data_IF_042535881906
#
_entry.id   IF_042535881906
#
_cell.length_a   1.000
_cell.length_b   1.000
_cell.length_c   1.000
_cell.angle_alpha   90.00
_cell.angle_beta   90.00
_cell.angle_gamma   90.00
#
_symmetry.space_group_name_H-M   'P 1'
#
loop_
_entity.id
_entity.type
_entity.pdbx_description
1 polymer ?
2 non-polymer ?
3 non-polymer ?
4 water ?
#
# COMPACT_ATOMS: atom_id res chain seq x y z
N UNK A 1 20.82 -18.98 -3.38
CA UNK A 1 19.51 -18.35 -3.21
C UNK A 1 18.56 -18.76 -4.33
N UNK A 2 17.35 -19.19 -3.95
CA UNK A 2 16.42 -19.81 -4.90
C UNK A 2 15.70 -18.81 -5.80
N UNK A 3 15.85 -17.52 -5.55
CA UNK A 3 15.24 -16.49 -6.39
C UNK A 3 16.19 -16.16 -7.53
N UNK A 4 15.65 -16.04 -8.75
CA UNK A 4 16.43 -15.72 -9.94
C UNK A 4 15.99 -14.37 -10.50
N UNK A 5 16.74 -13.31 -10.16
CA UNK A 5 16.34 -11.98 -10.59
C UNK A 5 16.37 -11.84 -12.11
N UNK A 6 17.21 -12.61 -12.78
CA UNK A 6 17.30 -12.50 -14.23
C UNK A 6 16.08 -13.12 -14.90
N UNK A 7 15.59 -14.25 -14.40
CA UNK A 7 14.37 -14.82 -14.94
C UNK A 7 13.18 -13.91 -14.68
N UNK A 8 13.11 -13.34 -13.47
CA UNK A 8 12.00 -12.44 -13.14
C UNK A 8 12.02 -11.21 -14.04
N UNK A 9 13.19 -10.56 -14.14
CA UNK A 9 13.29 -9.39 -15.01
C UNK A 9 12.81 -9.68 -16.42
N UNK A 10 13.02 -10.90 -16.91
CA UNK A 10 12.58 -11.22 -18.26
C UNK A 10 11.07 -11.18 -18.42
N UNK A 11 10.32 -11.21 -17.32
CA UNK A 11 8.87 -11.10 -17.38
C UNK A 11 8.39 -9.65 -17.52
N UNK A 12 9.25 -8.65 -17.28
CA UNK A 12 8.82 -7.26 -17.20
C UNK A 12 9.26 -6.47 -18.43
N UNK A 13 8.36 -6.23 -19.39
CA UNK A 13 8.78 -5.57 -20.64
C UNK A 13 9.31 -4.17 -20.45
N UNK A 14 8.76 -3.39 -19.50
CA UNK A 14 9.24 -2.02 -19.34
C UNK A 14 10.71 -1.98 -18.93
N UNK A 15 11.20 -3.03 -18.29
CA UNK A 15 12.57 -2.99 -17.80
C UNK A 15 13.60 -2.95 -18.92
N UNK A 16 13.20 -3.30 -20.15
CA UNK A 16 14.06 -3.17 -21.32
C UNK A 16 14.05 -1.76 -21.89
N UNK A 17 13.21 -0.87 -21.37
CA UNK A 17 13.12 0.48 -21.89
C UNK A 17 14.45 1.22 -21.67
N UNK A 18 14.67 2.25 -22.49
CA UNK A 18 15.78 3.16 -22.32
C UNK A 18 15.25 4.56 -22.03
N UNK A 19 16.01 5.30 -21.21
CA UNK A 19 15.66 6.66 -20.80
C UNK A 19 16.89 7.53 -20.99
N UNK A 20 16.69 8.73 -21.55
CA UNK A 20 17.79 9.62 -21.88
C UNK A 20 18.95 8.84 -22.51
N UNK A 21 18.62 7.88 -23.37
CA UNK A 21 19.61 7.13 -24.11
C UNK A 21 20.26 5.98 -23.38
N UNK A 22 19.96 5.76 -22.11
CA UNK A 22 20.59 4.72 -21.32
C UNK A 22 19.57 3.73 -20.78
N UNK A 23 20.01 2.55 -20.33
CA UNK A 23 19.06 1.57 -19.82
C UNK A 23 18.41 2.04 -18.53
N UNK A 24 17.09 1.87 -18.45
CA UNK A 24 16.31 2.41 -17.34
C UNK A 24 16.65 1.66 -16.07
N UNK A 25 16.96 2.40 -15.01
CA UNK A 25 17.05 1.85 -13.66
C UNK A 25 15.82 2.36 -12.92
N UNK A 26 14.80 1.51 -12.80
CA UNK A 26 13.53 1.94 -12.23
C UNK A 26 13.55 1.69 -10.73
N UNK A 27 13.82 2.75 -9.97
CA UNK A 27 13.94 2.68 -8.52
C UNK A 27 12.78 3.43 -7.85
N UNK A 28 11.59 3.33 -8.43
CA UNK A 28 10.41 4.04 -7.93
C UNK A 28 9.21 3.11 -7.77
N UNK A 29 9.45 1.83 -7.47
CA UNK A 29 8.34 0.88 -7.30
C UNK A 29 7.44 1.25 -6.14
N UNK A 30 7.96 1.95 -5.12
CA UNK A 30 7.11 2.36 -4.02
C UNK A 30 6.01 3.30 -4.49
N UNK A 31 6.27 4.06 -5.55
CA UNK A 31 5.21 4.90 -6.13
C UNK A 31 4.26 4.08 -6.97
N UNK A 32 4.79 3.18 -7.79
CA UNK A 32 3.95 2.16 -8.43
C UNK A 32 4.87 1.13 -9.06
N UNK A 33 4.44 -0.12 -9.06
CA UNK A 33 5.29 -1.20 -9.53
C UNK A 33 5.10 -1.41 -11.03
N UNK A 34 6.17 -1.83 -11.71
CA UNK A 34 6.02 -2.31 -13.07
C UNK A 34 5.27 -3.64 -13.07
N UNK A 35 4.73 -4.02 -14.22
CA UNK A 35 3.88 -5.19 -14.23
C UNK A 35 4.43 -6.26 -15.17
N UNK A 36 4.36 -7.54 -14.80
CA UNK A 36 4.85 -8.58 -15.69
C UNK A 36 3.89 -8.82 -16.83
N UNK A 37 4.41 -9.37 -17.93
CA UNK A 37 3.54 -9.64 -19.07
C UNK A 37 2.43 -10.63 -18.71
N UNK A 38 2.67 -11.50 -17.72
CA UNK A 38 1.58 -12.38 -17.26
C UNK A 38 0.38 -11.59 -16.78
N UNK A 39 0.61 -10.46 -16.09
CA UNK A 39 -0.49 -9.64 -15.60
C UNK A 39 -1.11 -8.86 -16.75
N UNK A 40 -0.26 -8.23 -17.56
CA UNK A 40 -0.72 -7.42 -18.68
C UNK A 40 -1.57 -8.26 -19.62
N UNK A 41 -1.09 -9.48 -19.94
CA UNK A 41 -1.75 -10.29 -20.95
C UNK A 41 -3.05 -10.93 -20.42
N UNK A 42 -3.09 -11.26 -19.14
CA UNK A 42 -4.33 -11.80 -18.57
C UNK A 42 -5.48 -10.81 -18.70
N UNK A 43 -5.21 -9.53 -18.39
CA UNK A 43 -6.24 -8.52 -18.59
C UNK A 43 -6.60 -8.40 -20.05
N UNK A 44 -5.60 -8.28 -20.93
CA UNK A 44 -5.90 -8.11 -22.35
C UNK A 44 -6.66 -9.30 -22.90
N UNK A 45 -6.28 -10.52 -22.51
CA UNK A 45 -7.00 -11.71 -22.98
C UNK A 45 -8.45 -11.73 -22.50
N UNK A 46 -8.69 -11.31 -21.26
CA UNK A 46 -10.06 -11.20 -20.77
C UNK A 46 -10.88 -10.28 -21.67
N UNK A 47 -10.34 -9.09 -21.97
CA UNK A 47 -11.04 -8.16 -22.86
C UNK A 47 -11.23 -8.74 -24.26
N UNK A 48 -10.28 -9.55 -24.74
CA UNK A 48 -10.33 -10.06 -26.11
C UNK A 48 -11.30 -11.23 -26.27
N UNK A 49 -11.54 -12.02 -25.21
CA UNK A 49 -12.24 -13.28 -25.38
C UNK A 49 -13.40 -13.52 -24.43
N UNK A 50 -13.44 -12.91 -23.26
CA UNK A 50 -14.49 -13.23 -22.30
C UNK A 50 -15.20 -12.05 -21.66
N UNK A 51 -15.11 -10.87 -22.27
CA UNK A 51 -15.62 -9.67 -21.59
C UNK A 51 -17.14 -9.64 -21.55
N UNK A 52 -17.70 -9.27 -20.39
CA UNK A 52 -19.14 -9.04 -20.24
C UNK A 52 -19.36 -8.40 -18.87
N UNK A 53 -20.61 -7.97 -18.64
CA UNK A 53 -20.99 -7.39 -17.35
C UNK A 53 -21.08 -8.48 -16.29
N UNK A 54 -20.85 -8.10 -15.04
CA UNK A 54 -20.86 -9.05 -13.91
C UNK A 54 -22.03 -8.73 -12.99
N UNK A 55 -22.46 -9.76 -12.24
CA UNK A 55 -23.51 -9.62 -11.22
C UNK A 55 -24.80 -9.03 -11.79
N UNK A 56 -24.99 -9.14 -13.10
CA UNK A 56 -26.16 -8.55 -13.72
C UNK A 56 -26.93 -9.55 -14.56
N UNK A 57 -26.71 -9.57 -15.88
CA UNK A 57 -27.26 -10.62 -16.70
C UNK A 57 -26.66 -11.98 -16.38
N UNK A 58 -27.34 -13.04 -16.80
CA UNK A 58 -26.88 -14.38 -16.49
C UNK A 58 -26.55 -15.20 -17.74
N UNK A 59 -26.49 -14.55 -18.91
CA UNK A 59 -26.04 -15.26 -20.09
C UNK A 59 -24.58 -15.72 -19.91
N UNK A 60 -24.13 -16.58 -20.84
CA UNK A 60 -22.91 -17.37 -20.66
C UNK A 60 -21.70 -16.51 -20.30
N UNK A 61 -21.39 -15.50 -21.13
CA UNK A 61 -20.19 -14.70 -20.86
C UNK A 61 -20.32 -13.96 -19.53
N UNK A 62 -21.50 -13.41 -19.24
CA UNK A 62 -21.71 -12.76 -17.95
C UNK A 62 -21.55 -13.73 -16.79
N UNK A 63 -22.15 -14.92 -16.89
CA UNK A 63 -21.99 -15.90 -15.82
C UNK A 63 -20.51 -16.21 -15.58
N UNK A 64 -19.75 -16.43 -16.66
CA UNK A 64 -18.34 -16.78 -16.51
C UNK A 64 -17.52 -15.60 -15.99
N UNK A 65 -17.85 -14.37 -16.44
CA UNK A 65 -17.15 -13.19 -15.93
C UNK A 65 -17.38 -13.02 -14.43
N UNK A 66 -18.62 -13.21 -13.99
CA UNK A 66 -18.94 -13.07 -12.57
C UNK A 66 -18.18 -14.10 -11.75
N UNK A 67 -18.13 -15.35 -12.24
CA UNK A 67 -17.34 -16.36 -11.54
C UNK A 67 -15.86 -16.00 -11.48
N UNK A 68 -15.29 -15.49 -12.58
CA UNK A 68 -13.89 -15.08 -12.54
C UNK A 68 -13.67 -14.02 -11.47
N UNK A 69 -14.58 -13.04 -11.39
CA UNK A 69 -14.44 -11.97 -10.40
C UNK A 69 -14.46 -12.53 -8.99
N UNK A 70 -15.47 -13.34 -8.68
CA UNK A 70 -15.58 -13.88 -7.33
C UNK A 70 -14.44 -14.85 -7.01
N UNK A 71 -13.90 -15.52 -8.03
CA UNK A 71 -12.67 -16.31 -7.83
C UNK A 71 -11.48 -15.44 -7.46
N UNK A 72 -11.34 -14.25 -8.05
CA UNK A 72 -10.29 -13.35 -7.59
C UNK A 72 -10.50 -12.98 -6.13
N UNK A 73 -11.73 -12.66 -5.75
CA UNK A 73 -11.97 -12.32 -4.35
C UNK A 73 -11.50 -13.46 -3.44
N UNK A 74 -11.79 -14.71 -3.83
CA UNK A 74 -11.33 -15.85 -3.04
C UNK A 74 -9.80 -15.93 -3.03
N UNK A 75 -9.16 -15.84 -4.19
CA UNK A 75 -7.69 -15.85 -4.24
C UNK A 75 -7.10 -14.75 -3.37
N UNK A 76 -7.65 -13.53 -3.43
CA UNK A 76 -7.14 -12.44 -2.60
C UNK A 76 -7.25 -12.79 -1.11
N UNK A 77 -8.39 -13.38 -0.71
CA UNK A 77 -8.60 -13.66 0.71
C UNK A 77 -7.60 -14.69 1.21
N UNK A 78 -7.25 -15.67 0.36
CA UNK A 78 -6.23 -16.65 0.73
C UNK A 78 -4.84 -16.00 0.79
N UNK A 79 -4.57 -15.02 -0.08
CA UNK A 79 -3.27 -14.35 -0.09
C UNK A 79 -2.97 -13.68 1.25
N UNK A 80 -3.99 -13.07 1.88
CA UNK A 80 -3.81 -12.41 3.18
C UNK A 80 -4.28 -13.26 4.34
N UNK A 81 -4.67 -14.51 4.09
CA UNK A 81 -5.17 -15.42 5.13
C UNK A 81 -6.36 -14.84 5.89
N UNK A 82 -7.28 -14.19 5.17
CA UNK A 82 -8.58 -13.88 5.74
C UNK A 82 -9.38 -15.16 5.94
N UNK A 83 -10.26 -15.16 6.92
CA UNK A 83 -11.04 -16.36 7.20
C UNK A 83 -12.07 -16.64 6.09
N UNK A 84 -12.52 -15.60 5.38
CA UNK A 84 -13.59 -15.75 4.42
C UNK A 84 -13.41 -14.74 3.30
N UNK A 85 -13.70 -15.15 2.05
CA UNK A 85 -13.63 -14.22 0.94
C UNK A 85 -14.60 -13.06 1.13
N UNK A 86 -15.72 -13.29 1.81
CA UNK A 86 -16.73 -12.27 2.02
C UNK A 86 -16.29 -11.16 2.98
N UNK A 87 -15.09 -11.26 3.54
CA UNK A 87 -14.50 -10.18 4.33
C UNK A 87 -13.66 -9.22 3.49
N UNK A 88 -13.62 -9.40 2.17
CA UNK A 88 -12.84 -8.56 1.29
C UNK A 88 -13.76 -7.75 0.40
N UNK A 89 -13.49 -6.45 0.29
CA UNK A 89 -14.22 -5.54 -0.57
C UNK A 89 -13.25 -5.03 -1.63
N UNK A 90 -13.69 -5.06 -2.89
CA UNK A 90 -12.90 -4.46 -3.97
C UNK A 90 -13.06 -2.95 -3.91
N UNK A 91 -11.94 -2.24 -3.90
CA UNK A 91 -11.89 -0.79 -3.89
C UNK A 91 -10.94 -0.32 -4.99
N UNK A 92 -10.90 1.01 -5.20
CA UNK A 92 -9.96 1.56 -6.17
C UNK A 92 -8.53 1.36 -5.73
N UNK A 93 -8.29 1.33 -4.42
CA UNK A 93 -6.94 1.35 -3.90
C UNK A 93 -6.97 1.58 -2.41
N UNK A 94 -5.78 1.59 -1.82
CA UNK A 94 -5.64 1.83 -0.39
C UNK A 94 -6.39 3.10 0.02
N UNK A 95 -6.22 4.18 -0.74
CA UNK A 95 -6.83 5.44 -0.37
C UNK A 95 -8.34 5.30 -0.28
N UNK A 96 -8.99 4.74 -1.31
CA UNK A 96 -10.44 4.61 -1.24
C UNK A 96 -10.86 3.69 -0.10
N UNK A 97 -10.10 2.63 0.17
CA UNK A 97 -10.44 1.74 1.27
C UNK A 97 -10.45 2.45 2.61
N UNK A 98 -9.42 3.24 2.88
CA UNK A 98 -9.37 4.01 4.12
C UNK A 98 -10.56 4.98 4.20
N UNK A 99 -10.86 5.65 3.10
CA UNK A 99 -12.00 6.57 3.12
C UNK A 99 -13.31 5.84 3.37
N UNK A 100 -13.45 4.61 2.85
CA UNK A 100 -14.67 3.86 3.07
C UNK A 100 -14.86 3.55 4.55
N UNK A 101 -13.80 3.12 5.21
CA UNK A 101 -13.85 2.87 6.65
C UNK A 101 -14.15 4.16 7.41
N UNK A 102 -13.44 5.24 7.06
CA UNK A 102 -13.62 6.51 7.76
C UNK A 102 -15.07 6.98 7.73
N UNK A 103 -15.79 6.72 6.64
CA UNK A 103 -17.17 7.20 6.53
C UNK A 103 -18.16 6.17 7.07
N UNK A 104 -18.14 4.96 6.53
CA UNK A 104 -19.09 3.92 6.93
C UNK A 104 -18.90 3.51 8.38
N UNK A 105 -17.69 3.12 8.76
CA UNK A 105 -17.46 2.75 10.16
C UNK A 105 -17.27 3.97 11.05
N UNK A 106 -16.45 4.93 10.62
CA UNK A 106 -16.17 6.09 11.46
C UNK A 106 -17.40 6.89 11.83
N UNK A 107 -18.31 7.11 10.88
CA UNK A 107 -19.44 8.01 11.13
C UNK A 107 -20.39 7.43 12.15
N UNK A 108 -20.45 6.10 12.27
CA UNK A 108 -21.37 5.50 13.23
C UNK A 108 -20.68 4.98 14.49
N UNK A 109 -19.36 5.13 14.61
CA UNK A 109 -18.65 4.62 15.77
C UNK A 109 -17.76 5.65 16.49
N UNK A 110 -17.58 6.84 15.93
CA UNK A 110 -16.73 7.87 16.52
C UNK A 110 -17.59 9.10 16.72
N UNK A 111 -17.66 9.59 17.95
CA UNK A 111 -18.57 10.67 18.32
C UNK A 111 -17.78 11.78 19.00
N UNK A 112 -18.44 12.93 19.19
CA UNK A 112 -17.80 14.07 19.83
C UNK A 112 -17.17 13.64 21.15
N UNK A 113 -15.97 14.17 21.44
CA UNK A 113 -15.24 13.80 22.63
C UNK A 113 -14.37 12.56 22.50
N UNK A 114 -14.50 11.80 21.42
CA UNK A 114 -13.69 10.60 21.22
C UNK A 114 -12.30 11.00 20.68
N UNK A 115 -11.41 10.02 20.62
CA UNK A 115 -10.12 10.25 19.98
C UNK A 115 -9.74 9.09 19.05
N UNK A 116 -8.96 9.43 18.03
CA UNK A 116 -8.34 8.47 17.12
C UNK A 116 -6.83 8.68 17.18
N UNK A 117 -6.08 7.59 17.05
CA UNK A 117 -4.62 7.62 17.14
C UNK A 117 -4.04 7.23 15.78
N UNK A 118 -3.22 8.11 15.21
CA UNK A 118 -2.38 7.79 14.05
C UNK A 118 -0.92 7.96 14.45
N UNK A 119 0.00 7.79 13.50
CA UNK A 119 1.40 8.05 13.80
C UNK A 119 1.94 9.18 12.95
N UNK A 120 3.10 9.70 13.36
CA UNK A 120 3.75 10.79 12.66
C UNK A 120 4.37 10.35 11.32
N UNK A 121 4.51 9.03 11.09
CA UNK A 121 5.05 8.53 9.83
C UNK A 121 3.97 8.19 8.80
N UNK A 122 2.70 8.47 9.09
CA UNK A 122 1.63 8.03 8.18
C UNK A 122 1.69 8.77 6.86
N UNK A 123 1.34 8.05 5.80
CA UNK A 123 1.02 8.62 4.49
C UNK A 123 -0.27 9.44 4.58
N UNK A 124 -0.37 10.46 3.74
CA UNK A 124 -1.58 11.28 3.76
C UNK A 124 -2.86 10.46 3.64
N UNK A 125 -2.82 9.36 2.91
CA UNK A 125 -3.98 8.49 2.77
C UNK A 125 -4.48 8.02 4.13
N UNK A 126 -3.58 7.84 5.09
CA UNK A 126 -3.96 7.40 6.42
C UNK A 126 -3.91 8.55 7.43
N UNK A 127 -4.09 9.78 6.95
CA UNK A 127 -4.16 10.97 7.80
C UNK A 127 -5.42 11.73 7.45
N UNK A 128 -5.53 12.15 6.19
CA UNK A 128 -6.59 13.08 5.81
C UNK A 128 -7.99 12.55 6.05
N UNK A 129 -8.34 11.30 5.72
CA UNK A 129 -9.71 10.85 5.98
C UNK A 129 -10.05 10.90 7.46
N UNK A 130 -9.05 10.74 8.35
CA UNK A 130 -9.30 10.79 9.77
C UNK A 130 -9.46 12.22 10.26
N UNK A 131 -8.66 13.13 9.70
CA UNK A 131 -8.88 14.55 9.96
C UNK A 131 -10.29 14.96 9.55
N UNK A 132 -10.75 14.47 8.39
CA UNK A 132 -12.10 14.79 7.94
C UNK A 132 -13.15 14.21 8.89
N UNK A 133 -12.95 12.98 9.33
CA UNK A 133 -13.89 12.37 10.27
C UNK A 133 -13.87 13.13 11.61
N UNK A 134 -12.69 13.43 12.12
CA UNK A 134 -12.58 14.16 13.40
C UNK A 134 -13.27 15.52 13.32
N UNK A 135 -13.19 16.18 12.18
CA UNK A 135 -13.92 17.44 12.01
C UNK A 135 -15.43 17.23 11.86
N UNK A 136 -15.86 16.11 11.26
CA UNK A 136 -17.30 15.88 11.11
C UNK A 136 -17.97 15.63 12.47
N UNK A 137 -17.32 14.89 13.36
CA UNK A 137 -17.97 14.44 14.59
C UNK A 137 -17.47 15.15 15.83
N UNK A 138 -16.46 16.02 15.73
CA UNK A 138 -15.89 16.64 16.91
C UNK A 138 -15.02 15.71 17.75
N UNK A 139 -14.15 14.95 17.12
CA UNK A 139 -13.22 14.08 17.84
C UNK A 139 -11.79 14.60 17.68
N UNK A 140 -10.87 13.99 18.42
CA UNK A 140 -9.48 14.45 18.46
C UNK A 140 -8.55 13.43 17.79
N UNK A 141 -7.66 13.93 16.93
CA UNK A 141 -6.69 13.08 16.24
C UNK A 141 -5.37 13.13 17.00
N UNK A 142 -5.03 12.03 17.68
CA UNK A 142 -3.79 11.94 18.45
C UNK A 142 -2.71 11.25 17.62
N UNK A 143 -1.45 11.57 17.94
CA UNK A 143 -0.32 11.26 17.08
C UNK A 143 0.78 10.56 17.88
N UNK A 144 1.13 9.35 17.48
CA UNK A 144 2.33 8.69 18.01
C UNK A 144 3.56 9.33 17.36
N UNK A 145 4.47 9.91 18.14
CA UNK A 145 5.64 10.58 17.56
C UNK A 145 6.76 9.59 17.22
N UNK A 146 7.72 10.09 16.46
CA UNK A 146 8.85 9.34 15.94
C UNK A 146 10.08 9.52 16.84
N UNK A 147 10.96 8.53 16.78
CA UNK A 147 12.34 8.67 17.23
C UNK A 147 13.23 9.08 16.06
N UNK A 148 14.42 9.61 16.36
CA UNK A 148 15.34 9.99 15.28
C UNK A 148 15.63 8.88 14.28
N UNK A 149 15.75 7.64 14.74
CA UNK A 149 16.02 6.52 13.83
C UNK A 149 14.80 6.12 13.01
N UNK A 150 13.67 6.80 13.03
CA UNK A 150 12.53 6.41 12.21
C UNK A 150 11.63 5.34 12.78
N UNK A 151 11.81 4.96 14.06
CA UNK A 151 10.89 4.08 14.74
C UNK A 151 9.89 4.90 15.55
N UNK A 152 8.81 4.24 15.95
CA UNK A 152 7.80 4.91 16.77
C UNK A 152 8.25 4.99 18.24
N UNK A 153 7.92 6.11 18.86
CA UNK A 153 8.11 6.30 20.31
C UNK A 153 7.00 5.53 21.01
N UNK A 154 7.21 4.23 21.17
CA UNK A 154 6.16 3.38 21.72
C UNK A 154 5.88 3.68 23.20
N UNK A 155 6.83 4.33 23.91
CA UNK A 155 6.62 4.72 25.30
C UNK A 155 5.49 5.74 25.46
N UNK A 156 5.12 6.44 24.40
CA UNK A 156 4.05 7.43 24.49
C UNK A 156 2.66 6.82 24.50
N UNK A 157 2.52 5.54 24.18
CA UNK A 157 1.18 4.97 24.01
C UNK A 157 0.32 5.00 25.26
N UNK A 158 0.87 4.80 26.48
CA UNK A 158 0.03 4.91 27.68
C UNK A 158 -0.71 6.22 27.79
N UNK A 159 -0.08 7.31 27.36
CA UNK A 159 -0.74 8.62 27.42
C UNK A 159 -1.68 8.87 26.25
N UNK A 160 -1.54 8.14 25.15
CA UNK A 160 -2.42 8.37 24.00
C UNK A 160 -3.68 7.53 24.05
N UNK A 161 -3.58 6.28 24.49
CA UNK A 161 -4.74 5.40 24.59
C UNK A 161 -5.50 5.69 25.87
N UNK A 162 -6.81 5.90 25.76
CA UNK A 162 -7.68 5.97 26.93
C UNK A 162 -9.01 5.29 26.57
N UNK A 163 -10.00 5.45 27.45
CA UNK A 163 -11.28 4.76 27.26
C UNK A 163 -12.12 5.38 26.15
N UNK A 164 -11.75 6.55 25.64
CA UNK A 164 -12.44 7.15 24.51
C UNK A 164 -11.70 7.00 23.18
N UNK A 165 -10.63 6.18 23.15
CA UNK A 165 -9.92 5.88 21.92
C UNK A 165 -10.70 4.82 21.13
N UNK A 166 -11.23 5.21 19.97
CA UNK A 166 -12.07 4.33 19.19
C UNK A 166 -11.31 3.56 18.12
N UNK A 167 -10.17 4.08 17.67
CA UNK A 167 -9.46 3.49 16.53
C UNK A 167 -7.99 3.88 16.59
N UNK A 168 -7.14 2.90 16.31
CA UNK A 168 -5.75 3.12 15.93
C UNK A 168 -5.62 2.88 14.43
N UNK A 169 -5.11 3.87 13.70
CA UNK A 169 -4.84 3.73 12.27
C UNK A 169 -3.34 3.88 12.08
N UNK A 170 -2.70 2.83 11.57
CA UNK A 170 -1.25 2.68 11.69
C UNK A 170 -0.69 2.01 10.44
N UNK A 171 0.47 2.47 9.99
CA UNK A 171 1.07 1.87 8.81
C UNK A 171 1.83 0.60 9.17
N UNK A 172 1.71 -0.39 8.31
CA UNK A 172 2.46 -1.63 8.44
C UNK A 172 3.94 -1.38 8.14
N UNK A 173 4.22 -0.73 7.01
CA UNK A 173 5.57 -0.37 6.58
C UNK A 173 5.52 1.05 6.03
N UNK A 174 6.43 1.91 6.52
CA UNK A 174 6.49 3.31 6.05
C UNK A 174 6.94 3.39 4.60
N UNK A 175 6.28 4.26 3.81
CA UNK A 175 6.66 4.44 2.41
C UNK A 175 7.93 5.28 2.24
N UNK A 176 8.47 5.83 3.32
CA UNK A 176 9.66 6.68 3.27
C UNK A 176 10.80 6.04 4.02
N UNK A 177 10.57 5.63 5.26
CA UNK A 177 11.59 5.17 6.16
C UNK A 177 11.87 3.68 6.03
N UNK A 178 10.92 2.92 5.48
CA UNK A 178 11.01 1.48 5.42
C UNK A 178 10.77 0.79 6.76
N UNK A 179 10.44 1.54 7.80
CA UNK A 179 10.19 0.97 9.12
C UNK A 179 9.02 0.02 9.07
N UNK A 180 9.20 -1.18 9.62
CA UNK A 180 8.07 -2.08 9.84
C UNK A 180 7.63 -1.97 11.28
N UNK A 181 6.34 -1.65 11.52
CA UNK A 181 5.90 -1.38 12.88
C UNK A 181 5.46 -2.67 13.57
N UNK A 182 5.58 -2.72 14.93
CA UNK A 182 5.21 -3.93 15.67
C UNK A 182 3.69 -4.11 15.78
N UNK A 183 3.04 -4.42 14.65
CA UNK A 183 1.58 -4.39 14.59
C UNK A 183 0.93 -5.32 15.62
N UNK A 184 1.42 -6.56 15.70
CA UNK A 184 0.77 -7.54 16.57
C UNK A 184 0.63 -7.02 18.00
N UNK A 185 1.72 -6.50 18.56
CA UNK A 185 1.70 -6.02 19.94
C UNK A 185 0.85 -4.75 20.08
N UNK A 186 0.95 -3.83 19.12
CA UNK A 186 0.13 -2.62 19.18
C UNK A 186 -1.35 -2.95 19.09
N UNK A 187 -1.71 -3.97 18.31
CA UNK A 187 -3.10 -4.36 18.16
C UNK A 187 -3.62 -4.99 19.46
N UNK A 188 -2.80 -5.83 20.11
CA UNK A 188 -3.18 -6.32 21.43
C UNK A 188 -3.49 -5.15 22.36
N UNK A 189 -2.57 -4.18 22.42
CA UNK A 189 -2.77 -3.04 23.32
C UNK A 189 -4.05 -2.28 22.98
N UNK A 190 -4.27 -1.99 21.69
CA UNK A 190 -5.46 -1.24 21.29
C UNK A 190 -6.74 -1.99 21.64
N UNK A 191 -6.76 -3.30 21.41
CA UNK A 191 -7.95 -4.07 21.73
C UNK A 191 -8.25 -4.06 23.22
N UNK A 192 -7.22 -3.97 24.08
CA UNK A 192 -7.48 -3.90 25.52
C UNK A 192 -8.30 -2.67 25.89
N UNK A 193 -8.26 -1.61 25.08
CA UNK A 193 -9.07 -0.43 25.33
C UNK A 193 -10.39 -0.44 24.58
N UNK A 194 -10.68 -1.50 23.82
CA UNK A 194 -11.88 -1.49 23.02
C UNK A 194 -11.76 -0.73 21.72
N UNK A 195 -10.54 -0.35 21.35
CA UNK A 195 -10.30 0.30 20.06
C UNK A 195 -10.17 -0.74 18.95
N UNK A 196 -10.58 -0.36 17.75
CA UNK A 196 -10.32 -1.14 16.56
C UNK A 196 -9.00 -0.66 15.94
N UNK A 197 -8.45 -1.47 15.02
CA UNK A 197 -7.18 -1.15 14.38
C UNK A 197 -7.34 -1.26 12.87
N UNK A 198 -7.11 -0.17 12.15
CA UNK A 198 -6.91 -0.24 10.71
C UNK A 198 -5.41 -0.23 10.43
N UNK A 199 -4.95 -1.19 9.64
CA UNK A 199 -3.57 -1.27 9.20
C UNK A 199 -3.50 -0.82 7.75
N UNK A 200 -2.61 0.13 7.47
CA UNK A 200 -2.32 0.57 6.10
C UNK A 200 -1.19 -0.32 5.59
N UNK A 201 -1.52 -1.32 4.79
CA UNK A 201 -0.55 -2.30 4.35
C UNK A 201 -0.01 -2.04 2.95
N UNK A 202 -0.14 -0.81 2.45
CA UNK A 202 0.15 -0.56 1.03
C UNK A 202 1.60 -0.90 0.68
N UNK A 203 2.53 -0.75 1.63
CA UNK A 203 3.95 -1.00 1.39
C UNK A 203 4.44 -2.28 2.05
N UNK A 204 3.53 -3.17 2.47
CA UNK A 204 3.88 -4.44 3.10
C UNK A 204 3.64 -5.63 2.20
N UNK A 205 2.53 -5.65 1.46
CA UNK A 205 2.04 -6.87 0.83
C UNK A 205 2.98 -7.44 -0.24
N UNK A 206 3.90 -6.63 -0.76
CA UNK A 206 4.82 -7.11 -1.79
C UNK A 206 6.15 -7.60 -1.23
N UNK A 207 6.37 -7.46 0.08
CA UNK A 207 7.69 -7.70 0.67
C UNK A 207 7.78 -8.98 1.48
N UNK A 208 6.69 -9.44 2.08
CA UNK A 208 6.70 -10.71 2.79
C UNK A 208 5.25 -11.14 3.00
N UNK A 209 5.04 -12.37 3.46
CA UNK A 209 3.66 -12.82 3.68
C UNK A 209 2.95 -11.97 4.72
N UNK A 210 1.65 -11.83 4.54
CA UNK A 210 0.79 -11.07 5.43
C UNK A 210 -0.37 -11.95 5.83
N UNK A 211 -0.64 -11.98 7.14
CA UNK A 211 -1.62 -12.92 7.71
C UNK A 211 -2.49 -12.12 8.66
N UNK A 212 -3.71 -11.76 8.21
CA UNK A 212 -4.55 -10.85 8.99
C UNK A 212 -5.20 -11.55 10.18
N UNK A 213 -5.30 -12.88 10.14
CA UNK A 213 -5.72 -13.61 11.33
C UNK A 213 -4.63 -13.57 12.41
N UNK A 214 -3.38 -13.87 12.03
CA UNK A 214 -2.30 -13.74 12.99
C UNK A 214 -2.17 -12.31 13.52
N UNK A 215 -2.40 -11.30 12.67
CA UNK A 215 -2.31 -9.92 13.15
C UNK A 215 -3.47 -9.54 14.03
N UNK A 216 -4.67 -10.06 13.72
CA UNK A 216 -5.92 -9.73 14.40
C UNK A 216 -6.36 -8.29 14.17
N UNK A 217 -5.84 -7.64 13.12
CA UNK A 217 -6.31 -6.31 12.75
C UNK A 217 -7.79 -6.35 12.38
N UNK A 218 -8.46 -5.23 12.58
CA UNK A 218 -9.89 -5.12 12.29
C UNK A 218 -10.16 -4.71 10.86
N UNK A 219 -9.26 -3.92 10.28
CA UNK A 219 -9.30 -3.53 8.87
C UNK A 219 -7.87 -3.61 8.33
N UNK A 220 -7.73 -3.98 7.05
CA UNK A 220 -6.43 -3.96 6.39
C UNK A 220 -6.64 -3.55 4.93
N UNK A 221 -5.76 -2.66 4.41
CA UNK A 221 -5.94 -2.11 3.07
C UNK A 221 -4.65 -2.24 2.28
N UNK A 222 -4.77 -2.46 0.96
CA UNK A 222 -3.61 -2.38 0.07
C UNK A 222 -4.06 -2.14 -1.36
N UNK A 223 -3.10 -1.76 -2.21
CA UNK A 223 -3.35 -1.37 -3.60
C UNK A 223 -2.74 -2.38 -4.59
N UNK A 224 -3.48 -2.67 -5.65
CA UNK A 224 -3.01 -3.63 -6.64
C UNK A 224 -1.77 -3.17 -7.39
N UNK A 225 -1.68 -1.87 -7.72
CA UNK A 225 -0.66 -1.40 -8.65
C UNK A 225 0.73 -1.42 -8.04
N UNK A 226 0.84 -1.49 -6.71
CA UNK A 226 2.13 -1.65 -6.07
C UNK A 226 2.48 -3.12 -5.89
N UNK A 227 1.51 -4.00 -6.04
CA UNK A 227 1.73 -5.44 -6.00
C UNK A 227 1.84 -6.00 -7.41
N UNK A 228 2.54 -5.27 -8.29
CA UNK A 228 2.81 -5.68 -9.66
C UNK A 228 1.54 -5.87 -10.47
N UNK A 229 0.48 -5.17 -10.11
CA UNK A 229 -0.81 -5.35 -10.72
C UNK A 229 -1.30 -4.10 -11.42
N UNK A 230 -2.49 -4.15 -11.99
CA UNK A 230 -3.05 -2.98 -12.67
C UNK A 230 -3.44 -1.88 -11.70
N UNK A 231 -3.61 -0.67 -12.27
CA UNK A 231 -4.12 0.46 -11.50
C UNK A 231 -5.63 0.32 -11.31
N UNK A 232 -6.18 1.16 -10.43
CA UNK A 232 -7.62 1.19 -10.25
C UNK A 232 -8.20 0.02 -9.48
N UNK A 233 -7.37 -0.74 -8.77
CA UNK A 233 -7.93 -1.86 -8.00
C UNK A 233 -7.13 -2.03 -6.72
N UNK A 234 -7.85 -2.34 -5.64
CA UNK A 234 -7.23 -2.59 -4.35
C UNK A 234 -8.18 -3.42 -3.51
N UNK A 235 -7.75 -3.73 -2.29
CA UNK A 235 -8.51 -4.62 -1.40
C UNK A 235 -8.66 -3.96 -0.03
N UNK A 236 -9.89 -3.96 0.49
CA UNK A 236 -10.15 -3.64 1.89
C UNK A 236 -10.65 -4.92 2.55
N UNK A 237 -9.93 -5.37 3.57
CA UNK A 237 -10.34 -6.48 4.41
C UNK A 237 -10.93 -5.92 5.70
N UNK A 238 -12.07 -6.45 6.13
CA UNK A 238 -12.73 -6.07 7.37
C UNK A 238 -13.25 -7.34 8.05
N UNK A 239 -12.94 -7.52 9.33
CA UNK A 239 -13.49 -8.64 10.09
C UNK A 239 -15.00 -8.76 9.86
N UNK A 240 -15.46 -9.98 9.57
CA UNK A 240 -16.85 -10.20 9.17
C UNK A 240 -17.86 -9.61 10.14
N UNK A 241 -17.59 -9.68 11.45
CA UNK A 241 -18.56 -9.18 12.43
C UNK A 241 -18.69 -7.66 12.36
N UNK A 242 -17.59 -6.95 12.08
CA UNK A 242 -17.67 -5.51 11.86
C UNK A 242 -18.32 -5.19 10.52
N UNK A 243 -17.87 -5.86 9.46
CA UNK A 243 -18.35 -5.55 8.12
C UNK A 243 -19.87 -5.68 8.01
N UNK A 244 -20.44 -6.75 8.59
CA UNK A 244 -21.87 -6.97 8.41
C UNK A 244 -22.74 -5.93 9.11
N UNK A 245 -22.18 -5.19 10.07
CA UNK A 245 -22.89 -4.09 10.71
C UNK A 245 -22.67 -2.74 10.03
N UNK A 246 -21.73 -2.64 9.09
CA UNK A 246 -21.41 -1.31 8.56
C UNK A 246 -22.46 -0.90 7.53
N UNK A 247 -22.88 0.37 7.55
CA UNK A 247 -23.83 0.85 6.54
C UNK A 247 -23.12 1.09 5.22
N UNK A 248 -23.88 1.12 4.11
CA UNK A 248 -23.25 1.40 2.82
C UNK A 248 -22.66 2.80 2.80
N UNK A 249 -21.68 2.99 1.91
CA UNK A 249 -21.10 4.31 1.67
C UNK A 249 -21.67 4.83 0.35
N UNK A 250 -21.18 4.35 -0.79
CA UNK A 250 -21.76 4.73 -2.07
C UNK A 250 -23.06 3.96 -2.31
N UNK A 251 -24.04 4.66 -2.90
CA UNK A 251 -25.28 4.01 -3.27
C UNK A 251 -25.41 3.79 -4.77
N UNK A 252 -26.15 2.77 -5.18
CA UNK A 252 -26.42 2.56 -6.59
C UNK A 252 -26.78 1.12 -6.88
N UNK A 253 -26.58 0.74 -8.14
CA UNK A 253 -26.92 -0.60 -8.57
C UNK A 253 -26.03 -1.65 -7.93
N UNK A 254 -26.59 -2.84 -7.75
CA UNK A 254 -25.83 -4.01 -7.28
C UNK A 254 -25.67 -4.05 -5.77
N UNK A 255 -25.59 -2.90 -5.10
CA UNK A 255 -25.48 -2.91 -3.66
C UNK A 255 -26.85 -2.91 -2.96
N UNK A 256 -27.94 -2.80 -3.71
CA UNK A 256 -29.28 -2.76 -3.12
C UNK A 256 -29.86 -4.16 -3.09
N UNK A 257 -30.85 -4.34 -2.22
CA UNK A 257 -31.75 -5.48 -2.27
C UNK A 257 -33.05 -5.11 -2.99
N UNK A 258 -33.70 -4.04 -2.55
CA UNK A 258 -34.88 -3.51 -3.21
C UNK A 258 -34.81 -2.00 -3.19
N UNK A 259 -35.42 -1.39 -4.20
CA UNK A 259 -35.47 0.06 -4.34
C UNK A 259 -36.91 0.47 -4.61
N UNK A 260 -37.43 1.35 -3.76
CA UNK A 260 -38.77 1.90 -3.92
C UNK A 260 -38.72 3.40 -3.74
N UNK A 261 -39.51 4.11 -4.55
CA UNK A 261 -39.62 5.55 -4.41
C UNK A 261 -40.68 5.96 -3.40
N UNK A 262 -41.46 5.00 -2.88
CA UNK A 262 -42.41 5.26 -1.81
C UNK A 262 -42.06 4.60 -0.49
N UNK A 263 -41.44 3.41 -0.52
CA UNK A 263 -41.11 2.67 0.70
C UNK A 263 -39.60 2.59 0.97
N UNK A 264 -38.80 3.39 0.29
CA UNK A 264 -37.37 3.38 0.57
C UNK A 264 -36.65 2.19 -0.03
N UNK A 265 -35.41 2.01 0.41
CA UNK A 265 -34.47 1.10 -0.23
C UNK A 265 -33.78 0.26 0.84
N UNK A 266 -33.58 -1.02 0.55
CA UNK A 266 -32.86 -1.91 1.44
C UNK A 266 -31.58 -2.41 0.77
N UNK A 267 -30.62 -2.86 1.59
CA UNK A 267 -29.27 -3.12 1.12
C UNK A 267 -29.02 -4.62 0.99
N UNK A 268 -28.12 -4.98 0.08
CA UNK A 268 -27.69 -6.36 0.02
C UNK A 268 -26.65 -6.66 1.09
N UNK A 269 -26.13 -7.88 1.08
CA UNK A 269 -25.19 -8.35 2.08
C UNK A 269 -23.78 -7.85 1.76
N UNK A 270 -22.97 -7.72 2.81
CA UNK A 270 -21.55 -7.51 2.62
C UNK A 270 -20.91 -8.73 1.96
N UNK A 271 -19.88 -8.55 1.12
CA UNK A 271 -19.21 -7.29 0.75
C UNK A 271 -19.88 -6.51 -0.39
N UNK A 272 -20.86 -7.12 -1.09
CA UNK A 272 -21.44 -6.47 -2.27
C UNK A 272 -22.17 -5.19 -1.90
N UNK A 273 -22.62 -5.08 -0.65
CA UNK A 273 -23.18 -3.83 -0.15
C UNK A 273 -22.21 -2.66 -0.31
N UNK A 274 -20.91 -2.91 -0.42
CA UNK A 274 -19.91 -1.86 -0.49
C UNK A 274 -19.36 -1.64 -1.90
N UNK A 275 -19.96 -2.28 -2.91
CA UNK A 275 -19.52 -2.28 -4.30
C UNK A 275 -20.68 -1.80 -5.17
N UNK A 276 -20.85 -0.48 -5.24
CA UNK A 276 -21.92 0.14 -6.01
C UNK A 276 -21.50 0.29 -7.47
N UNK A 277 -22.41 -0.05 -8.38
CA UNK A 277 -22.16 0.16 -9.80
C UNK A 277 -21.20 -0.88 -10.39
N UNK A 278 -20.88 -0.68 -11.66
CA UNK A 278 -20.02 -1.62 -12.39
C UNK A 278 -18.63 -1.63 -11.77
N UNK A 279 -18.13 -2.78 -11.33
CA UNK A 279 -16.77 -2.84 -10.78
C UNK A 279 -15.73 -2.71 -11.88
N UNK A 280 -14.47 -2.58 -11.46
CA UNK A 280 -13.33 -2.58 -12.37
C UNK A 280 -12.96 -4.04 -12.69
N UNK A 281 -13.84 -4.68 -13.46
CA UNK A 281 -13.66 -6.10 -13.76
C UNK A 281 -12.30 -6.37 -14.39
N UNK A 282 -11.92 -5.52 -15.35
CA UNK A 282 -10.60 -5.67 -15.96
C UNK A 282 -9.48 -5.64 -14.94
N UNK A 283 -9.52 -4.67 -14.03
CA UNK A 283 -8.48 -4.60 -13.00
C UNK A 283 -8.52 -5.78 -12.06
N UNK A 284 -9.71 -6.31 -11.76
CA UNK A 284 -9.84 -7.49 -10.90
C UNK A 284 -9.19 -8.71 -11.55
N UNK A 285 -9.46 -8.95 -12.84
CA UNK A 285 -8.78 -10.04 -13.54
C UNK A 285 -7.26 -9.86 -13.45
N UNK A 286 -6.78 -8.64 -13.73
CA UNK A 286 -5.35 -8.41 -13.67
C UNK A 286 -4.77 -8.57 -12.27
N UNK A 287 -5.53 -8.16 -11.25
CA UNK A 287 -5.09 -8.35 -9.87
C UNK A 287 -4.97 -9.83 -9.53
N UNK A 288 -5.95 -10.64 -9.96
CA UNK A 288 -5.83 -12.07 -9.75
C UNK A 288 -4.56 -12.64 -10.35
N UNK A 289 -4.22 -12.20 -11.57
CA UNK A 289 -3.01 -12.68 -12.21
C UNK A 289 -1.77 -12.25 -11.43
N UNK A 290 -1.80 -11.03 -10.88
CA UNK A 290 -0.67 -10.53 -10.10
C UNK A 290 -0.47 -11.34 -8.83
N UNK A 291 -1.56 -11.67 -8.13
CA UNK A 291 -1.43 -12.54 -6.96
C UNK A 291 -0.86 -13.91 -7.33
N UNK A 292 -1.34 -14.50 -8.42
CA UNK A 292 -0.78 -15.78 -8.88
C UNK A 292 0.70 -15.67 -9.20
N UNK A 293 1.10 -14.57 -9.86
CA UNK A 293 2.52 -14.38 -10.18
C UNK A 293 3.36 -14.29 -8.92
N UNK A 294 2.97 -13.43 -7.99
CA UNK A 294 3.75 -13.26 -6.75
C UNK A 294 3.80 -14.56 -5.96
N UNK A 295 2.65 -15.23 -5.80
CA UNK A 295 2.62 -16.50 -5.08
C UNK A 295 3.51 -17.55 -5.76
N UNK A 296 3.61 -17.54 -7.08
CA UNK A 296 4.48 -18.49 -7.75
C UNK A 296 5.95 -18.20 -7.47
N UNK A 297 6.34 -16.93 -7.35
CA UNK A 297 7.72 -16.65 -6.97
C UNK A 297 7.98 -17.00 -5.51
N UNK A 298 6.96 -16.89 -4.65
CA UNK A 298 7.08 -17.15 -3.23
C UNK A 298 7.53 -15.93 -2.45
N UNK A 299 6.68 -15.42 -1.55
CA UNK A 299 7.00 -14.17 -0.87
C UNK A 299 8.26 -14.30 0.00
N UNK A 300 8.52 -15.48 0.55
CA UNK A 300 9.75 -15.62 1.32
C UNK A 300 10.98 -15.61 0.44
N UNK A 301 10.86 -16.11 -0.80
CA UNK A 301 11.96 -15.98 -1.76
C UNK A 301 12.19 -14.52 -2.13
N UNK A 302 11.11 -13.78 -2.36
CA UNK A 302 11.22 -12.36 -2.67
C UNK A 302 11.88 -11.62 -1.51
N UNK A 303 11.37 -11.83 -0.30
CA UNK A 303 11.93 -11.18 0.87
C UNK A 303 13.43 -11.46 1.00
N UNK A 304 13.86 -12.70 0.73
CA UNK A 304 15.27 -13.03 0.86
C UNK A 304 16.10 -12.21 -0.12
N UNK A 305 15.69 -12.18 -1.39
CA UNK A 305 16.45 -11.42 -2.38
C UNK A 305 16.45 -9.93 -2.07
N UNK A 306 15.29 -9.36 -1.72
CA UNK A 306 15.22 -7.93 -1.45
C UNK A 306 16.04 -7.54 -0.22
N UNK A 307 16.02 -8.38 0.81
CA UNK A 307 16.78 -8.03 2.00
C UNK A 307 18.27 -8.10 1.72
N UNK A 308 18.68 -9.06 0.90
CA UNK A 308 20.07 -9.13 0.44
C UNK A 308 20.43 -7.89 -0.38
N UNK A 309 19.58 -7.53 -1.35
CA UNK A 309 19.84 -6.32 -2.14
C UNK A 309 19.89 -5.07 -1.27
N UNK A 310 19.00 -4.95 -0.28
CA UNK A 310 18.98 -3.76 0.57
C UNK A 310 20.24 -3.68 1.41
N UNK A 311 20.69 -4.81 1.96
CA UNK A 311 21.95 -4.82 2.71
C UNK A 311 23.12 -4.39 1.84
N UNK A 312 23.17 -4.89 0.59
CA UNK A 312 24.19 -4.42 -0.34
C UNK A 312 24.09 -2.92 -0.58
N UNK A 313 22.88 -2.41 -0.81
CA UNK A 313 22.73 -0.98 -1.08
C UNK A 313 23.23 -0.15 0.10
N UNK A 314 22.76 -0.47 1.30
CA UNK A 314 23.15 0.33 2.46
C UNK A 314 24.66 0.31 2.67
N UNK A 315 25.28 -0.84 2.39
CA UNK A 315 26.73 -0.96 2.50
C UNK A 315 27.45 -0.08 1.47
N UNK A 316 27.07 -0.19 0.19
CA UNK A 316 27.71 0.61 -0.85
C UNK A 316 27.53 2.11 -0.63
N UNK A 317 26.38 2.51 -0.10
CA UNK A 317 26.08 3.93 0.03
C UNK A 317 26.98 4.62 1.05
N UNK A 318 27.64 3.86 1.92
CA UNK A 318 28.58 4.47 2.86
C UNK A 318 29.68 5.22 2.14
N UNK A 319 30.01 4.80 0.93
CA UNK A 319 31.04 5.45 0.13
C UNK A 319 30.55 6.68 -0.63
N UNK A 320 29.38 7.24 -0.29
CA UNK A 320 28.90 8.49 -0.89
C UNK A 320 29.16 9.60 0.13
N UNK A 321 29.94 10.62 -0.20
CA UNK A 321 30.20 11.70 0.77
C UNK A 321 28.93 12.46 1.10
N UNK A 322 28.79 12.84 2.37
CA UNK A 322 27.74 13.77 2.83
C UNK A 322 26.33 13.24 2.60
N UNK A 323 26.17 11.92 2.50
CA UNK A 323 24.84 11.33 2.37
C UNK A 323 24.19 11.22 3.74
N UNK A 324 22.94 11.67 3.84
CA UNK A 324 22.13 11.48 5.04
C UNK A 324 21.02 10.49 4.70
N UNK A 325 20.96 9.40 5.47
CA UNK A 325 19.86 8.43 5.37
C UNK A 325 18.85 8.70 6.47
N UNK A 326 17.59 8.38 6.19
CA UNK A 326 16.51 8.56 7.15
C UNK A 326 15.81 7.23 7.35
N UNK A 327 15.70 6.79 8.61
CA UNK A 327 15.08 5.53 8.91
C UNK A 327 16.01 4.56 9.61
N UNK A 328 15.49 3.40 9.98
CA UNK A 328 16.29 2.41 10.72
C UNK A 328 17.13 1.56 9.79
N UNK A 329 18.08 0.85 10.40
CA UNK A 329 18.99 0.00 9.64
C UNK A 329 18.26 -1.19 9.01
N UNK A 330 17.26 -1.73 9.70
CA UNK A 330 16.50 -2.87 9.20
C UNK A 330 15.28 -2.43 8.37
N UNK A 331 15.51 -1.61 7.35
CA UNK A 331 14.41 -1.03 6.58
C UNK A 331 13.97 -1.96 5.46
N UNK A 332 12.69 -1.86 5.09
CA UNK A 332 12.10 -2.65 4.03
C UNK A 332 11.83 -1.79 2.80
N UNK A 333 12.32 -2.22 1.64
CA UNK A 333 11.87 -1.65 0.37
C UNK A 333 12.40 -0.33 -0.12
N UNK A 334 12.49 0.68 0.75
CA UNK A 334 12.85 2.03 0.34
C UNK A 334 14.03 2.56 1.16
N UNK A 335 14.85 3.37 0.50
CA UNK A 335 15.93 4.13 1.14
C UNK A 335 15.65 5.60 0.92
N UNK A 336 15.48 6.34 2.01
CA UNK A 336 15.22 7.78 1.97
C UNK A 336 16.52 8.50 2.29
N UNK A 337 16.87 9.51 1.48
CA UNK A 337 18.16 10.14 1.65
C UNK A 337 18.17 11.58 1.14
N UNK A 338 19.16 12.34 1.61
CA UNK A 338 19.54 13.62 1.04
C UNK A 338 21.05 13.67 0.88
N UNK A 339 21.52 14.47 -0.08
CA UNK A 339 22.94 14.57 -0.42
C UNK A 339 23.42 15.97 -0.05
N UNK A 340 24.25 16.06 0.98
CA UNK A 340 24.76 17.37 1.37
C UNK A 340 23.64 18.37 1.55
N UNK A 341 23.88 19.61 1.14
CA UNK A 341 22.86 20.64 1.20
C UNK A 341 22.15 20.83 -0.13
N UNK A 342 22.35 19.91 -1.08
CA UNK A 342 21.70 20.03 -2.38
C UNK A 342 20.23 19.62 -2.27
N UNK A 343 19.37 20.38 -2.94
CA UNK A 343 17.95 20.08 -2.86
C UNK A 343 17.64 18.75 -3.52
N UNK A 344 16.67 18.03 -2.94
CA UNK A 344 16.30 16.71 -3.48
C UNK A 344 15.81 16.80 -4.92
N UNK A 345 15.05 17.85 -5.24
CA UNK A 345 14.64 18.06 -6.62
C UNK A 345 15.83 17.98 -7.58
N UNK A 346 16.95 18.62 -7.22
CA UNK A 346 18.11 18.65 -8.10
C UNK A 346 18.79 17.28 -8.17
N UNK A 347 18.99 16.64 -7.01
CA UNK A 347 19.61 15.33 -7.00
C UNK A 347 18.84 14.34 -7.88
N UNK A 348 17.51 14.34 -7.76
CA UNK A 348 16.69 13.48 -8.61
C UNK A 348 16.74 13.83 -10.07
N UNK A 349 16.89 15.12 -10.40
CA UNK A 349 17.01 15.48 -11.81
C UNK A 349 18.30 14.92 -12.41
N UNK A 350 19.42 15.04 -11.69
CA UNK A 350 20.65 14.43 -12.17
C UNK A 350 20.50 12.91 -12.31
N UNK A 351 19.90 12.26 -11.30
CA UNK A 351 19.75 10.82 -11.39
C UNK A 351 18.91 10.42 -12.60
N UNK A 352 17.82 11.15 -12.85
CA UNK A 352 17.00 10.93 -14.03
C UNK A 352 17.83 11.06 -15.31
N UNK A 353 18.76 12.02 -15.30
CA UNK A 353 19.65 12.21 -16.44
C UNK A 353 20.57 11.00 -16.64
N UNK A 354 20.90 10.30 -15.55
CA UNK A 354 21.65 9.05 -15.66
C UNK A 354 20.75 7.84 -15.96
N UNK A 355 19.49 8.04 -16.32
CA UNK A 355 18.60 6.91 -16.52
C UNK A 355 18.09 6.26 -15.25
N UNK A 356 18.15 6.95 -14.12
CA UNK A 356 17.79 6.39 -12.81
C UNK A 356 16.54 7.11 -12.30
N UNK A 357 15.45 6.35 -12.12
CA UNK A 357 14.16 6.90 -11.67
C UNK A 357 14.04 6.74 -10.14
N UNK A 358 14.09 7.86 -9.43
CA UNK A 358 13.78 7.93 -8.00
C UNK A 358 12.66 8.95 -7.81
N UNK A 359 12.01 8.89 -6.65
CA UNK A 359 11.04 9.92 -6.29
C UNK A 359 11.71 10.95 -5.39
N UNK A 360 11.40 12.23 -5.61
CA UNK A 360 11.83 13.30 -4.73
C UNK A 360 10.63 14.13 -4.31
N UNK A 361 10.74 14.74 -3.14
CA UNK A 361 9.70 15.60 -2.62
C UNK A 361 9.29 15.19 -1.23
N UNK A 362 8.02 15.37 -0.89
CA UNK A 362 7.55 14.98 0.43
C UNK A 362 6.92 13.59 0.48
N UNK A 363 6.78 12.91 -0.66
CA UNK A 363 6.32 11.52 -0.68
C UNK A 363 4.99 11.35 0.03
N UNK A 364 4.12 12.35 -0.04
CA UNK A 364 2.82 12.27 0.59
C UNK A 364 2.93 12.02 2.09
N UNK A 365 4.00 12.52 2.72
CA UNK A 365 4.24 12.36 4.14
C UNK A 365 4.82 13.65 4.72
N UNK A 366 4.08 14.75 4.56
CA UNK A 366 4.57 16.04 5.04
C UNK A 366 4.88 16.06 6.54
N UNK A 367 4.06 15.47 7.42
CA UNK A 367 4.44 15.44 8.84
C UNK A 367 5.77 14.75 9.09
N UNK A 368 6.05 13.68 8.34
CA UNK A 368 7.34 13.00 8.45
C UNK A 368 8.48 13.93 8.04
N UNK A 369 8.32 14.67 6.93
CA UNK A 369 9.35 15.63 6.54
C UNK A 369 9.54 16.66 7.64
N UNK A 370 8.44 17.21 8.16
CA UNK A 370 8.52 18.19 9.24
C UNK A 370 9.32 17.68 10.43
N UNK A 371 9.10 16.41 10.80
CA UNK A 371 9.80 15.86 11.95
C UNK A 371 11.31 15.90 11.75
N UNK A 372 11.77 15.61 10.54
CA UNK A 372 13.19 15.65 10.22
C UNK A 372 13.66 17.05 9.82
N UNK A 373 12.78 18.04 9.86
CA UNK A 373 13.15 19.42 9.58
C UNK A 373 13.82 19.55 8.20
N UNK A 374 13.28 18.83 7.22
CA UNK A 374 13.70 19.02 5.84
C UNK A 374 12.46 19.27 4.99
N UNK A 375 12.58 19.95 3.88
CA UNK A 375 11.42 20.15 3.00
C UNK A 375 11.11 18.90 2.19
N UNK A 376 12.14 18.13 1.85
CA UNK A 376 12.01 17.04 0.89
C UNK A 376 13.09 16.00 1.14
N UNK A 377 12.92 14.85 0.48
CA UNK A 377 13.91 13.77 0.47
C UNK A 377 13.89 13.11 -0.89
N UNK A 378 15.00 12.45 -1.23
CA UNK A 378 15.06 11.51 -2.35
C UNK A 378 14.70 10.14 -1.84
N UNK A 379 14.14 9.30 -2.71
CA UNK A 379 13.81 7.93 -2.29
C UNK A 379 14.12 6.95 -3.39
N UNK A 380 14.86 5.90 -3.05
CA UNK A 380 15.13 4.81 -3.98
C UNK A 380 14.41 3.57 -3.46
N UNK A 381 13.53 3.00 -4.29
CA UNK A 381 12.89 1.72 -3.97
C UNK A 381 13.71 0.61 -4.58
N UNK A 382 13.84 -0.49 -3.86
CA UNK A 382 14.64 -1.62 -4.29
C UNK A 382 13.71 -2.82 -4.30
N UNK A 383 13.07 -3.07 -5.43
CA UNK A 383 12.06 -4.12 -5.55
C UNK A 383 12.69 -5.42 -6.07
N UNK A 384 11.85 -6.44 -6.24
CA UNK A 384 12.35 -7.79 -6.49
C UNK A 384 12.99 -7.92 -7.86
N UNK A 385 12.73 -6.97 -8.77
CA UNK A 385 13.35 -6.99 -10.09
C UNK A 385 14.54 -6.05 -10.21
N UNK A 386 14.95 -5.38 -9.13
CA UNK A 386 16.11 -4.52 -9.20
C UNK A 386 17.39 -5.32 -8.91
N UNK A 387 18.52 -4.77 -9.34
CA UNK A 387 19.78 -5.52 -9.35
C UNK A 387 20.91 -4.78 -8.63
N UNK A 388 21.92 -5.55 -8.19
CA UNK A 388 23.13 -4.94 -7.63
C UNK A 388 23.73 -3.92 -8.59
N UNK A 389 23.68 -4.21 -9.89
CA UNK A 389 24.22 -3.29 -10.87
C UNK A 389 23.46 -1.96 -10.82
N UNK A 390 22.13 -2.02 -10.74
CA UNK A 390 21.37 -0.79 -10.57
C UNK A 390 21.78 -0.05 -9.31
N UNK A 391 22.07 -0.78 -8.22
CA UNK A 391 22.53 -0.14 -6.99
C UNK A 391 23.82 0.62 -7.23
N UNK A 392 24.79 -0.03 -7.90
CA UNK A 392 26.07 0.62 -8.23
C UNK A 392 25.84 1.88 -9.06
N UNK A 393 24.92 1.82 -10.03
CA UNK A 393 24.61 3.02 -10.81
C UNK A 393 24.13 4.16 -9.92
N UNK A 394 23.35 3.86 -8.88
CA UNK A 394 22.89 4.92 -7.99
C UNK A 394 24.04 5.50 -7.18
N UNK A 395 24.87 4.62 -6.60
CA UNK A 395 26.01 5.05 -5.80
C UNK A 395 26.95 5.91 -6.65
N UNK A 396 27.32 5.41 -7.83
CA UNK A 396 28.18 6.17 -8.73
C UNK A 396 27.55 7.51 -9.08
N UNK A 397 26.25 7.51 -9.40
CA UNK A 397 25.57 8.75 -9.70
C UNK A 397 25.67 9.77 -8.57
N UNK A 398 25.40 9.34 -7.34
CA UNK A 398 25.46 10.28 -6.23
C UNK A 398 26.89 10.80 -6.02
N UNK A 399 27.90 9.95 -6.23
CA UNK A 399 29.28 10.43 -6.17
C UNK A 399 29.55 11.48 -7.23
N UNK A 400 29.15 11.21 -8.47
CA UNK A 400 29.31 12.22 -9.52
C UNK A 400 28.61 13.53 -9.16
N UNK A 401 27.36 13.44 -8.68
CA UNK A 401 26.62 14.64 -8.34
C UNK A 401 27.34 15.43 -7.26
N UNK A 402 27.82 14.74 -6.23
CA UNK A 402 28.57 15.41 -5.17
C UNK A 402 29.80 16.12 -5.73
N UNK A 403 30.54 15.43 -6.60
CA UNK A 403 31.75 16.00 -7.18
C UNK A 403 31.42 17.21 -8.03
N UNK A 404 30.42 17.08 -8.91
CA UNK A 404 30.08 18.15 -9.84
C UNK A 404 29.53 19.36 -9.10
N UNK A 405 28.70 19.16 -8.07
CA UNK A 405 28.02 20.26 -7.41
C UNK A 405 28.72 20.75 -6.14
N UNK A 406 29.65 19.95 -5.60
CA UNK A 406 30.31 20.26 -4.33
C UNK A 406 30.55 21.73 -4.04
X LIG B 1 0.31 14.37 -1.40
X LIG C 1 2.22 5.01 -2.39
X LIG C 1 4.35 6.43 -2.83
X LIG C 1 5.04 6.86 -3.79
X LIG C 1 -2.90 4.48 -3.34
X LIG C 1 -2.29 5.74 -3.94
X LIG C 1 -4.31 4.73 -2.86
X LIG C 1 -2.76 3.24 -4.21
X LIG C 1 -2.00 4.22 -2.03
X LIG C 1 -1.87 5.26 -1.03
X LIG C 1 -0.84 4.87 0.00
X LIG C 1 -1.23 4.52 1.30
X LIG C 1 -0.34 4.17 2.23
X LIG C 1 0.99 4.12 2.02
X LIG C 1 1.93 3.69 3.12
X LIG C 1 1.54 4.44 0.69
X LIG C 1 2.87 4.37 0.47
X LIG C 1 0.59 4.83 -0.36
X LIG C 1 0.95 5.28 -1.77
X LIG C 1 3.02 5.87 -3.26
X LIG C 1 4.75 6.38 -1.66
X LIG C 1 2.11 6.88 -3.99
X LIG C 1 1.65 8.45 -3.18
#
# INVERSE_FOLDING_TARGET
MIFSVDKVRADFPVLSREVNGLPLAYLDSAASAQKPSQVIDAEAEFYRHGYAAVHRGIHTLSAQATEKMENVRKRASLFINARSAEELVFVRGTTEGINLVANSWGNSNVRAGDNIIISQMEHHANIVPWQMLCARVGAELRVIPLNPDGTLQLETLPTLFDEKTRLLAITHVSNVLGTENPLAEMITLAHQHGAKVLVDGAQAVMHHPVDVQALDCDFYVFSGHKLYGPTGIGILYVKEALLQEMPPWEGGGSMIATVSLSEGTTWTKAPWRFEAGTPNTGGIIGLGAALEYVSALGLNNIAEYEQNLMHYALSQLESVPDLTLYGPQNRLGVIAFNLGKHHAYDVGSFLDNYGIAVRTGHHAAMPLMAYYNVPAMCRASLAMYNTHEEVDRLVTGLQRIHRLLG
CL CL
C6P N C O P OP3 OP1 OP2 OP4 C5M C5 C6 N1 C2 C2A C3 O3 C4 C4A CA OXT CB SG
#
